data_IF_432929495734
#
_entry.id   IF_432929495734
#
_cell.length_a   1.000
_cell.length_b   1.000
_cell.length_c   1.000
_cell.angle_alpha   90.00
_cell.angle_beta   90.00
_cell.angle_gamma   90.00
#
_symmetry.space_group_name_H-M   'P 1'
#
loop_
_entity.id
_entity.type
_entity.pdbx_description
1 polymer ?
#
# COMPACT_ATOMS: atom_id res chain seq x y z
N UNK A 1 -24.96 12.78 6.04
CA UNK A 1 -23.99 12.56 5.73
C UNK A 1 -23.11 13.82 5.73
N UNK A 2 -21.86 14.01 6.30
CA UNK A 2 -21.16 15.06 6.95
C UNK A 2 -19.56 14.97 5.40
N UNK A 3 -20.25 15.32 4.21
CA UNK A 3 -18.98 16.10 3.14
C UNK A 3 -17.74 16.33 3.84
N UNK A 4 -17.93 17.44 4.96
CA UNK A 4 -16.63 18.67 4.97
C UNK A 4 -15.72 17.39 6.08
N UNK A 5 -16.30 16.43 6.86
CA UNK A 5 -15.76 16.20 7.74
C UNK A 5 -15.01 14.82 6.88
N UNK A 6 -15.27 14.14 5.70
CA UNK A 6 -14.79 13.75 4.99
C UNK A 6 -13.70 14.03 4.17
N UNK A 7 -13.37 15.27 3.74
CA UNK A 7 -12.32 15.90 3.23
C UNK A 7 -11.39 16.05 3.75
N UNK A 8 -11.92 16.12 5.32
CA UNK A 8 -10.53 16.73 6.02
C UNK A 8 -10.20 15.47 6.89
N UNK A 9 -10.74 14.03 6.86
CA UNK A 9 -10.50 12.78 8.21
C UNK A 9 -9.08 12.47 7.58
N UNK A 10 -8.18 12.37 9.08
CA UNK A 10 -6.81 12.51 9.37
C UNK A 10 -6.60 10.95 8.66
N UNK A 11 -7.45 9.74 9.62
CA UNK A 11 -7.34 8.39 9.31
C UNK A 11 -8.09 8.04 8.37
N UNK A 12 -8.19 6.57 8.07
CA UNK A 12 -9.26 5.76 7.69
C UNK A 12 -10.40 5.54 8.57
N UNK A 13 -10.19 5.06 9.69
CA UNK A 13 -10.82 5.04 10.41
C UNK A 13 -12.14 6.28 10.59
N UNK A 14 -11.36 7.35 10.60
CA UNK A 14 -12.61 8.73 10.40
C UNK A 14 -12.95 8.76 9.53
N UNK A 15 -12.41 8.98 8.20
CA UNK A 15 -12.98 8.56 7.04
C UNK A 15 -14.11 7.83 6.85
N UNK A 16 -14.21 6.34 7.14
CA UNK A 16 -15.27 5.72 7.54
C UNK A 16 -16.00 5.98 8.74
N UNK A 17 -16.05 6.54 9.42
CA UNK A 17 -16.74 6.61 10.50
C UNK A 17 -17.66 8.59 9.71
N UNK A 18 -17.23 8.84 8.93
CA UNK A 18 -18.40 9.84 8.08
C UNK A 18 -19.69 8.83 7.43
N UNK A 19 -19.16 8.07 6.87
CA UNK A 19 -20.06 7.26 6.25
C UNK A 19 -21.92 6.83 7.07
N UNK A 20 -22.47 6.83 6.77
CA UNK A 20 -24.03 7.12 7.35
C UNK A 20 -24.04 5.53 8.09
N UNK A 21 -23.98 4.96 9.02
CA UNK A 21 -24.06 4.16 10.15
C UNK A 21 -24.76 2.45 9.14
N UNK A 22 -25.81 2.68 8.29
CA UNK A 22 -26.35 1.72 7.67
C UNK A 22 -25.21 0.95 6.49
N UNK A 23 -24.54 1.71 6.35
CA UNK A 23 -23.81 1.32 5.21
C UNK A 23 -21.88 1.17 5.61
N UNK A 24 -22.01 1.84 6.60
CA UNK A 24 -19.96 1.47 7.76
C UNK A 24 -19.55 0.14 6.80
N UNK A 25 -20.26 -0.99 7.23
CA UNK A 25 -19.95 -2.18 7.29
C UNK A 25 -18.96 -2.58 5.84
N UNK A 26 -20.49 -2.10 4.72
CA UNK A 26 -19.97 -2.55 3.34
C UNK A 26 -18.94 -1.93 3.30
N UNK A 27 -19.52 -0.77 3.00
CA UNK A 27 -18.37 0.37 2.27
C UNK A 27 -16.76 0.96 3.40
N UNK A 28 -16.94 0.48 4.65
CA UNK A 28 -15.29 0.65 5.19
C UNK A 28 -14.85 -0.83 4.79
N UNK A 29 -15.24 -1.57 4.77
CA UNK A 29 -14.77 -3.11 4.17
C UNK A 29 -14.03 -2.94 2.42
N UNK A 30 -14.50 -2.08 1.72
CA UNK A 30 -14.26 -1.48 0.41
C UNK A 30 -13.39 -0.51 0.69
N UNK A 31 -13.22 0.25 1.16
CA UNK A 31 -12.00 1.49 1.23
C UNK A 31 -11.15 1.15 1.75
N UNK A 32 -10.79 0.09 2.93
CA UNK A 32 -9.83 -0.29 3.60
C UNK A 32 -9.30 -1.28 2.73
N UNK A 33 -9.50 -2.16 2.07
CA UNK A 33 -9.31 -2.49 0.57
C UNK A 33 -8.24 -1.99 -0.45
N UNK A 34 -9.15 -0.80 -0.62
CA UNK A 34 -8.36 -0.22 -1.66
C UNK A 34 -7.22 0.70 -1.15
N UNK A 35 -7.68 1.32 0.21
CA UNK A 35 -6.32 2.09 1.01
C UNK A 35 -5.38 0.89 1.09
N UNK A 36 -5.37 -0.39 1.26
CA UNK A 36 -4.30 -0.83 1.59
C UNK A 36 -3.30 -1.47 0.11
N UNK A 37 -4.21 -1.56 -0.87
CA UNK A 37 -3.65 -1.08 -2.28
C UNK A 37 -3.46 0.05 -2.62
N UNK A 38 -3.68 0.91 -2.30
CA UNK A 38 -2.44 1.97 -2.52
C UNK A 38 -1.36 2.53 -1.94
N UNK A 39 -1.64 1.73 -0.62
CA UNK A 39 -0.07 1.57 -0.21
C UNK A 39 0.71 1.03 -0.59
N UNK A 40 0.69 -0.48 -0.81
CA UNK A 40 1.62 -1.12 -2.12
C UNK A 40 2.32 0.03 -3.16
N UNK A 41 0.92 0.43 -3.60
CA UNK A 41 1.27 1.43 -4.76
C UNK A 41 2.40 2.42 -4.29
N UNK A 42 2.15 2.84 -3.01
CA UNK A 42 3.80 3.88 -2.67
C UNK A 42 4.22 3.44 -2.15
N UNK A 43 4.78 2.11 -1.49
CA UNK A 43 5.67 1.55 -1.43
C UNK A 43 6.65 0.82 -2.87
N UNK A 44 5.71 0.50 -3.24
CA UNK A 44 6.38 0.08 -4.84
C UNK A 44 7.19 1.21 -5.42
N UNK A 45 6.42 2.43 -5.70
CA UNK A 45 7.05 3.77 -6.38
C UNK A 45 7.94 4.36 -5.59
N UNK A 46 8.45 4.24 -4.03
CA UNK A 46 9.82 4.40 -3.42
C UNK A 46 10.68 3.60 -4.10
N UNK A 47 10.43 1.92 -3.51
CA UNK A 47 11.21 1.32 -4.01
C UNK A 47 11.82 1.43 -5.35
N UNK A 48 10.99 1.35 -6.65
CA UNK A 48 11.78 1.76 -8.43
C UNK A 48 12.27 2.87 -7.89
N UNK A 49 11.68 4.57 -7.24
CA UNK A 49 12.68 5.59 -7.36
C UNK A 49 14.31 5.54 -6.88
N UNK A 50 13.97 4.40 -5.85
CA UNK A 50 15.16 3.76 -4.84
C UNK A 50 16.35 3.12 -5.94
N UNK A 51 15.58 2.28 -6.65
CA UNK A 51 16.55 1.50 -7.98
C UNK A 51 17.08 1.71 -9.02
N UNK A 52 16.18 3.35 -9.13
CA UNK A 52 16.73 4.29 -10.67
C UNK A 52 17.34 4.78 -10.16
N UNK A 53 17.67 5.40 -8.83
CA UNK A 53 18.90 6.10 -7.94
C UNK A 53 20.45 5.38 -8.18
N UNK A 54 20.14 4.28 -7.39
CA UNK A 54 21.18 3.08 -7.57
C UNK A 54 21.68 2.70 -9.08
N UNK A 55 21.07 2.81 -10.01
CA UNK A 55 21.13 2.94 -11.29
C UNK A 55 21.93 3.90 -12.26
N UNK A 56 21.45 4.79 -11.61
CA UNK A 56 21.89 6.17 -12.27
C UNK A 56 23.28 6.60 -11.67
N UNK A 57 23.28 5.96 -10.48
CA UNK A 57 24.88 6.80 -9.58
C UNK A 57 25.89 5.11 -10.00
N UNK A 58 25.73 4.50 -10.58
CA UNK A 58 26.30 3.18 -11.12
C UNK A 58 26.65 2.26 -9.11
N UNK A 59 25.43 2.25 -8.20
CA UNK A 59 25.62 1.50 -6.95
C UNK A 59 24.64 0.48 -7.22
N UNK A 60 24.81 -0.32 -6.21
CA UNK A 60 23.71 -1.36 -6.17
C UNK A 60 23.09 -1.65 -4.21
N UNK A 61 21.10 -1.90 -4.65
CA UNK A 61 21.14 -1.99 -3.58
C UNK A 61 21.69 -2.84 -2.75
N UNK A 62 21.71 -3.30 -1.30
CA UNK A 62 22.58 -3.97 -0.64
C UNK A 62 21.92 -5.99 -0.91
N UNK A 63 20.70 -5.80 -1.39
CA UNK A 63 19.73 -6.90 -1.74
C UNK A 63 20.65 -7.75 -2.74
N UNK A 64 20.84 -6.92 -4.29
CA UNK A 64 21.65 -7.31 -4.97
C UNK A 64 23.08 -7.77 -4.48
N UNK A 65 23.98 -7.06 -3.93
CA UNK A 65 25.36 -7.06 -3.79
C UNK A 65 25.32 -8.36 -2.61
N UNK A 66 24.52 -8.25 -1.47
CA UNK A 66 24.62 -9.85 -1.17
C UNK A 66 24.52 -10.85 -1.27
N UNK A 67 23.38 -10.84 -2.37
CA UNK A 67 23.05 -11.98 -3.80
C UNK A 67 24.56 -12.60 -4.73
N UNK A 68 25.03 -11.51 -5.34
CA UNK A 68 26.22 -12.08 -6.23
C UNK A 68 27.24 -11.44 -5.59
N UNK A 69 28.29 -12.17 -4.75
CA UNK A 69 29.64 -11.84 -4.06
C UNK A 69 30.55 -11.65 -5.28
N UNK A 70 31.48 -11.11 -5.16
CA UNK A 70 32.92 -11.31 -5.06
C UNK A 70 33.50 -12.66 -4.40
N UNK A 71 33.80 -14.03 -5.10
CA UNK A 71 34.68 -14.96 -5.14
C UNK A 71 35.60 -14.63 -4.37
N UNK A 72 36.34 -15.24 -3.81
CA UNK A 72 37.25 -15.25 -2.87
C UNK A 72 38.37 -16.52 -3.55
N UNK A 73 39.50 -16.23 -4.30
CA UNK A 73 40.26 -17.70 -4.95
C UNK A 73 41.43 -17.72 -3.99
N UNK A 74 42.15 -18.68 -4.25
CA UNK A 74 43.51 -18.84 -3.42
C UNK A 74 44.37 -19.21 -4.96
N UNK A 75 45.24 -18.54 -4.75
CA UNK A 75 46.31 -18.64 -5.71
C UNK A 75 47.61 -18.71 -4.47
N UNK A 76 48.61 -19.27 -5.27
CA UNK A 76 50.13 -19.19 -5.25
C UNK A 76 50.29 -17.57 -5.09
N UNK A 77 51.51 -17.51 -3.95
CA UNK A 77 51.83 -15.99 -3.81
C UNK A 77 52.70 -15.84 -5.12
N UNK A 78 53.36 -16.36 -5.95
CA UNK A 78 53.70 -16.19 -7.22
C UNK A 78 53.25 -15.65 -8.17
N UNK A 79 52.17 -16.34 -8.21
CA UNK A 79 51.35 -16.03 -9.30
C UNK A 79 50.38 -14.18 -9.32
N UNK A 80 50.20 -14.09 -7.53
CA UNK A 80 49.56 -12.56 -7.51
C UNK A 80 50.47 -11.81 -7.81
N UNK A 81 51.66 -11.75 -7.77
CA UNK A 81 52.27 -10.57 -8.55
C UNK A 81 52.47 -10.57 -9.95
N UNK A 82 51.90 -11.42 -10.58
CA UNK A 82 51.83 -11.00 -12.16
C UNK A 82 50.98 -10.33 -12.51
N UNK A 83 51.30 -9.80 -13.84
CA UNK A 83 49.92 -8.69 -14.83
C UNK A 83 48.66 -10.10 -15.26
N UNK A 84 49.07 -11.40 -15.37
CA UNK A 84 48.21 -11.96 -15.87
C UNK A 84 47.01 -12.53 -14.71
N UNK A 85 47.70 -12.28 -13.63
CA UNK A 85 46.31 -12.54 -12.04
C UNK A 85 45.78 -11.21 -11.58
N UNK A 86 46.31 -10.09 -12.40
CA UNK A 86 45.94 -8.67 -12.14
C UNK A 86 44.84 -8.41 -13.41
N UNK A 87 44.84 -8.97 -14.76
CA UNK A 87 44.36 -8.62 -15.40
C UNK A 87 42.87 -9.50 -15.65
N UNK A 88 42.86 -10.66 -15.17
CA UNK A 88 42.12 -11.95 -14.90
C UNK A 88 40.88 -11.36 -13.68
N UNK A 89 41.49 -11.39 -12.51
CA UNK A 89 40.86 -10.60 -11.72
C UNK A 89 39.62 -9.35 -11.76
N UNK A 90 41.02 -8.52 -12.46
CA UNK A 90 39.72 -7.43 -13.18
C UNK A 90 38.99 -7.84 -13.78
N UNK A 91 38.84 -8.50 -14.98
CA UNK A 91 37.76 -9.33 -15.89
C UNK A 91 36.69 -9.65 -14.91
N UNK A 92 36.80 -10.68 -14.09
CA UNK A 92 36.20 -11.37 -13.10
C UNK A 92 35.05 -10.23 -12.32
N UNK A 93 35.84 -8.71 -12.02
CA UNK A 93 35.37 -8.33 -10.87
C UNK A 93 34.06 -7.06 -11.83
N UNK A 94 34.63 -6.91 -13.35
CA UNK A 94 33.86 -6.68 -14.24
C UNK A 94 32.64 -7.50 -14.30
N UNK A 95 32.44 -8.56 -14.66
CA UNK A 95 31.87 -9.25 -14.89
C UNK A 95 30.62 -9.56 -14.03
N UNK A 96 31.07 -9.79 -12.93
CA UNK A 96 30.07 -9.36 -11.73
C UNK A 96 29.74 -7.92 -11.80
N UNK A 97 30.29 -7.07 -11.56
CA UNK A 97 29.43 -5.52 -12.00
C UNK A 97 28.51 -5.66 -12.82
N UNK A 98 28.82 -6.00 -14.01
CA UNK A 98 27.32 -6.63 -15.64
C UNK A 98 26.93 -7.32 -14.95
N UNK A 99 26.53 -8.04 -14.09
CA UNK A 99 26.10 -9.06 -13.68
C UNK A 99 24.73 -8.14 -12.76
N UNK A 100 25.31 -7.62 -11.89
CA UNK A 100 24.81 -6.96 -10.72
C UNK A 100 23.79 -5.88 -11.34
N UNK A 101 24.10 -4.98 -12.56
CA UNK A 101 23.81 -4.24 -13.18
C UNK A 101 22.69 -4.65 -14.08
N UNK A 102 22.77 -6.22 -14.58
CA UNK A 102 21.67 -6.68 -15.67
C UNK A 102 20.77 -7.28 -14.62
N UNK A 103 20.90 -7.38 -13.07
CA UNK A 103 19.77 -7.75 -12.01
C UNK A 103 19.03 -6.62 -11.77
N UNK A 104 19.73 -5.41 -11.54
CA UNK A 104 18.91 -4.10 -11.28
C UNK A 104 17.81 -3.86 -12.36
N UNK A 105 18.82 -3.88 -13.00
CA UNK A 105 17.68 -3.30 -14.74
C UNK A 105 16.14 -4.47 -14.62
N UNK A 106 16.57 -6.04 -14.70
CA UNK A 106 15.42 -6.46 -14.11
C UNK A 106 14.40 -6.01 -13.35
N UNK A 107 15.12 -6.14 -12.03
CA UNK A 107 14.47 -5.74 -11.18
C UNK A 107 13.82 -4.45 -11.04
N UNK A 108 13.80 -3.49 -11.55
CA UNK A 108 13.39 -2.43 -12.24
C UNK A 108 12.39 -2.57 -13.05
N UNK A 109 12.41 -3.51 -14.21
CA UNK A 109 11.09 -3.97 -15.29
C UNK A 109 10.37 -4.31 -14.49
N UNK A 110 10.40 -5.16 -13.50
CA UNK A 110 9.45 -6.08 -12.87
C UNK A 110 8.85 -5.59 -11.45
N UNK A 111 9.31 -4.53 -10.81
CA UNK A 111 9.06 -3.12 -10.25
C UNK A 111 7.77 -2.15 -11.17
N UNK A 112 8.06 -1.76 -12.27
CA UNK A 112 7.34 -1.40 -13.24
C UNK A 112 5.93 -1.95 -13.39
N UNK A 113 5.98 -3.49 -13.69
CA UNK A 113 5.12 -4.21 -13.92
C UNK A 113 4.39 -4.32 -12.98
N UNK A 114 4.81 -4.48 -11.73
CA UNK A 114 3.61 -4.80 -10.56
C UNK A 114 3.23 -3.41 -9.94
N UNK A 115 3.88 -2.20 -10.30
CA UNK A 115 3.61 -0.68 -10.48
C UNK A 115 1.83 -1.31 -10.81
N UNK A 116 2.01 -1.35 -12.30
CA UNK A 116 1.20 -1.33 -13.15
C UNK A 116 -0.26 -1.74 -12.81
N UNK A 117 0.43 -3.23 -12.15
CA UNK A 117 -0.81 -4.13 -11.80
C UNK A 117 -1.97 -3.72 -10.34
N UNK A 118 -0.76 -2.81 -9.65
CA UNK A 118 -1.76 -2.93 -8.40
C UNK A 118 -2.20 -1.41 -8.82
N UNK A 119 -1.56 -0.42 -9.67
CA UNK A 119 -1.95 0.73 -9.97
C UNK A 119 -3.44 0.47 -10.72
N UNK A 120 -4.01 -0.33 -11.69
CA UNK A 120 -5.40 -0.89 -11.87
C UNK A 120 -6.53 -1.03 -11.12
N UNK A 121 -5.83 -1.53 -9.96
CA UNK A 121 -6.80 -2.42 -8.97
C UNK A 121 -6.77 -1.26 -7.85
N UNK A 122 -6.04 -0.03 -8.02
CA UNK A 122 -5.95 0.64 -6.54
C UNK A 122 -7.02 2.01 -6.57
N UNK A 123 -7.67 2.31 -7.76
CA UNK A 123 -8.47 2.62 -8.26
C UNK A 123 -9.71 2.68 -7.37
N UNK A 124 -9.99 4.11 -6.79
CA UNK A 124 -11.78 3.31 -6.28
C UNK A 124 -12.78 3.56 -7.06
N UNK A 125 -13.84 2.93 -7.93
CA UNK A 125 -14.41 2.96 -8.97
C UNK A 125 -16.00 3.29 -8.37
N UNK A 126 -16.56 4.54 -9.00
CA UNK A 126 -17.92 4.93 -9.04
C UNK A 126 -19.03 4.08 -8.95
N UNK A 127 -18.91 3.17 -10.25
CA UNK A 127 -19.70 2.22 -10.38
C UNK A 127 -19.42 0.78 -9.39
N UNK A 128 -18.23 0.60 -8.75
CA UNK A 128 -18.46 -0.36 -7.82
C UNK A 128 -18.71 0.49 -6.57
N UNK A 129 -18.81 1.53 -6.13
CA UNK A 129 -19.02 2.60 -5.12
C UNK A 129 -20.84 2.49 -4.90
N UNK A 130 -21.72 3.04 -6.53
CA UNK A 130 -22.45 2.89 -6.20
C UNK A 130 -23.60 1.40 -6.41
N UNK A 131 -22.95 0.64 -6.80
CA UNK A 131 -23.37 -0.88 -6.63
C UNK A 131 -23.49 -1.26 -5.10
N UNK A 132 -22.43 -0.69 -4.47
CA UNK A 132 -22.29 -1.47 -2.87
C UNK A 132 -23.48 -0.86 -2.17
N UNK A 133 -23.88 0.72 -2.24
CA UNK A 133 -24.77 2.08 -2.03
C UNK A 133 -25.90 1.07 -2.26
N UNK A 134 -26.48 0.73 -3.27
CA UNK A 134 -27.61 0.12 -3.91
C UNK A 134 -28.19 -0.81 -3.42
N UNK A 135 -27.51 -2.20 -2.84
CA UNK A 135 -27.02 -3.59 -2.22
C UNK A 135 -27.30 -3.18 -0.96
N UNK A 136 -26.80 -2.22 -0.25
CA UNK A 136 -27.06 -2.08 1.22
C UNK A 136 -28.91 -1.43 1.41
N UNK A 137 -28.74 -0.50 0.49
CA UNK A 137 -29.80 0.14 0.22
C UNK A 137 -31.52 -0.87 -0.07
N UNK A 138 -31.33 -1.83 -0.87
CA UNK A 138 -31.90 -2.72 -1.28
C UNK A 138 -32.23 -3.68 -0.02
N UNK A 139 -31.01 -3.38 0.85
CA UNK A 139 -30.78 -4.88 1.64
C UNK A 139 -32.27 -4.32 3.06
N UNK A 140 -32.12 -2.78 3.06
CA UNK A 140 -32.63 -1.78 4.10
C UNK A 140 -34.50 -1.94 3.56
N UNK A 141 -34.43 -1.15 2.58
CA UNK A 141 -35.61 -1.44 1.62
C UNK A 141 -36.82 -2.76 1.88
N UNK A 142 -35.85 -4.18 1.47
CA UNK A 142 -36.81 -5.53 2.05
C UNK A 142 -36.78 -5.58 3.86
N UNK A 143 -35.80 -4.72 4.43
CA UNK A 143 -36.06 -5.09 5.86
C UNK A 143 -37.25 -3.92 5.85
N UNK A 144 -37.57 -3.22 5.86
CA UNK A 144 -38.47 -1.50 6.25
C UNK A 144 -39.66 -1.72 5.07
N UNK A 145 -39.66 -2.66 3.97
CA UNK A 145 -41.03 -2.68 3.49
C UNK A 145 -41.13 -2.13 2.42
N UNK A 146 -40.29 -0.62 2.34
CA UNK A 146 -39.54 0.42 0.95
C UNK A 146 -39.76 -0.55 -0.77
N UNK A 147 -40.70 0.36 -1.33
CA UNK A 147 -40.42 -0.57 -3.18
C UNK A 147 -38.95 0.34 -3.61
N UNK A 148 -38.14 -0.64 -4.22
CA UNK A 148 -37.51 -0.03 -5.05
C UNK A 148 -37.76 0.11 -6.48
N UNK A 149 -37.47 0.99 -7.02
CA UNK A 149 -37.85 2.15 -8.05
C UNK A 149 -36.87 2.11 -9.01
N UNK A 150 -36.51 1.90 -10.20
CA UNK A 150 -35.40 2.51 -11.41
C UNK A 150 -36.19 3.03 -12.27
N UNK A 151 -35.57 3.89 -12.45
CA UNK A 151 -36.53 4.63 -13.68
C UNK A 151 -35.57 4.60 -14.99
N UNK A 152 -35.86 4.67 -15.94
CA UNK A 152 -35.14 4.52 -17.38
C UNK A 152 -34.33 4.80 -17.39
N UNK A 153 -33.39 5.83 -17.24
CA UNK A 153 -32.06 6.20 -16.84
C UNK A 153 -31.10 5.23 -16.04
N UNK A 154 -31.69 4.14 -15.13
CA UNK A 154 -31.38 3.39 -14.44
C UNK A 154 -30.91 3.68 -13.19
N UNK A 155 -31.39 5.16 -12.56
CA UNK A 155 -31.28 5.73 -11.26
C UNK A 155 -32.13 4.93 -10.85
N UNK A 156 -31.91 4.13 -9.25
CA UNK A 156 -32.50 3.47 -8.27
C UNK A 156 -32.93 4.60 -7.17
N UNK A 157 -34.25 4.95 -7.21
CA UNK A 157 -34.59 5.07 -5.49
C UNK A 157 -35.62 4.10 -4.86
N UNK A 158 -35.98 4.88 -3.86
CA UNK A 158 -36.66 3.87 -2.71
C UNK A 158 -37.85 4.60 -2.49
N UNK A 159 -39.09 4.70 -2.60
CA UNK A 159 -40.71 4.42 -2.24
C UNK A 159 -40.93 3.83 -0.80
N UNK A 160 -41.29 5.05 -0.31
CA UNK A 160 -41.60 4.91 1.48
C UNK A 160 -40.41 4.75 2.10
N UNK A 161 -39.24 5.61 1.73
CA UNK A 161 -37.96 5.75 2.47
C UNK A 161 -38.02 7.10 2.92
N UNK A 162 -37.54 6.82 4.24
CA UNK A 162 -37.88 8.20 5.28
C UNK A 162 -36.89 9.27 4.90
N UNK A 163 -37.00 10.14 4.87
CA UNK A 163 -35.99 11.21 3.73
C UNK A 163 -34.92 11.86 4.53
N UNK A 164 -34.06 11.13 5.85
CA UNK A 164 -33.06 10.83 6.21
C UNK A 164 -32.39 10.25 5.51
N UNK A 165 -33.01 8.98 5.59
CA UNK A 165 -32.29 7.70 5.19
C UNK A 165 -32.05 8.16 3.31
N UNK A 166 -32.94 8.45 2.64
CA UNK A 166 -33.00 8.87 1.17
C UNK A 166 -31.96 10.02 0.78
N UNK A 167 -31.87 10.98 1.79
CA UNK A 167 -30.48 12.05 2.01
C UNK A 167 -29.34 11.07 2.17
N UNK A 168 -29.14 10.67 3.07
CA UNK A 168 -27.60 9.64 3.06
C UNK A 168 -27.73 8.53 2.01
N UNK A 169 -28.36 7.72 1.29
CA UNK A 169 -28.28 6.93 0.20
C UNK A 169 -28.17 8.10 -0.93
N UNK A 170 -28.38 8.99 -1.02
CA UNK A 170 -28.00 10.38 -2.47
C UNK A 170 -26.90 10.54 -2.18
N UNK A 171 -26.71 11.04 -0.75
CA UNK A 171 -25.13 11.82 -0.56
C UNK A 171 -24.25 10.32 -0.42
N UNK A 172 -24.28 9.36 -0.28
CA UNK A 172 -23.15 8.50 -0.50
C UNK A 172 -23.06 8.77 -2.04
N UNK A 173 -24.21 8.29 -3.12
CA UNK A 173 -24.01 7.93 -4.26
C UNK A 173 -22.94 8.72 -4.80
N UNK A 174 -23.23 10.28 -4.55
CA UNK A 174 -22.74 11.71 -5.27
C UNK A 174 -21.42 11.93 -4.94
N UNK A 175 -21.00 11.75 -3.58
CA UNK A 175 -19.82 12.29 -2.85
C UNK A 175 -18.61 11.14 -2.92
N UNK A 176 -18.21 9.76 -4.13
CA UNK A 176 -17.51 9.16 -4.01
C UNK A 176 -16.47 9.52 -4.15
N UNK A 177 -16.17 10.66 -4.94
CA UNK A 177 -14.98 11.48 -5.52
C UNK A 177 -13.97 11.88 -4.52
N UNK A 178 -15.14 12.46 -3.23
CA UNK A 178 -14.45 12.73 -2.12
C UNK A 178 -13.51 11.64 -1.22
N UNK A 179 -14.37 10.66 -1.17
CA UNK A 179 -13.80 9.58 -0.22
C UNK A 179 -12.59 8.64 -1.30
N UNK A 180 -12.69 8.87 -2.70
CA UNK A 180 -11.79 8.13 -3.27
C UNK A 180 -10.38 9.27 -3.14
N UNK A 181 -10.76 10.66 -3.11
CA UNK A 181 -9.60 11.57 -2.87
C UNK A 181 -8.76 11.69 -2.12
N UNK A 182 -9.42 11.72 -0.87
CA UNK A 182 -9.11 11.41 0.62
C UNK A 182 -8.29 10.10 0.53
N UNK A 183 -8.87 8.82 0.11
CA UNK A 183 -8.52 8.09 0.72
C UNK A 183 -6.69 7.61 0.07
N UNK A 184 -6.53 8.62 -1.32
CA UNK A 184 -5.49 8.50 -2.09
C UNK A 184 -4.42 9.57 -1.08
N UNK A 185 -5.29 10.73 -0.55
CA UNK A 185 -4.26 11.37 -0.09
C UNK A 185 -3.82 10.81 1.61
N UNK A 186 -4.45 9.97 2.13
CA UNK A 186 -4.15 9.00 3.51
C UNK A 186 -3.16 7.89 2.98
N UNK A 187 -2.98 7.31 1.75
CA UNK A 187 -2.04 6.30 1.28
C UNK A 187 -1.08 6.95 1.34
N UNK A 188 -1.07 7.71 0.57
CA UNK A 188 0.31 8.59 0.55
C UNK A 188 1.29 9.44 1.34
N UNK A 189 0.59 10.02 2.29
CA UNK A 189 0.89 10.25 3.63
C UNK A 189 1.70 9.42 4.36
N UNK A 190 3.00 10.33 4.51
CA UNK A 190 3.95 9.55 5.26
C UNK A 190 3.12 9.41 6.95
N UNK A 191 2.55 8.12 7.81
CA UNK A 191 2.91 8.14 8.69
C UNK A 191 4.00 7.90 9.06
N UNK A 192 4.65 8.57 10.21
CA UNK A 192 5.92 8.11 11.19
C UNK A 192 5.41 6.83 11.47
N UNK A 193 6.84 6.07 11.43
CA UNK A 193 6.45 4.69 12.27
C UNK A 193 5.96 4.87 13.42
N UNK A 194 4.62 4.37 14.02
CA UNK A 194 3.83 4.42 15.31
C UNK A 194 5.35 3.90 16.42
N UNK A 195 5.81 4.52 17.31
CA UNK A 195 6.83 4.12 18.23
C UNK A 195 6.47 2.61 19.01
N UNK A 196 7.18 1.61 18.58
CA UNK A 196 6.79 0.07 18.85
C UNK A 196 7.23 0.58 20.64
N UNK A 197 6.12 0.38 21.27
CA UNK A 197 6.61 0.28 22.53
C UNK A 197 7.06 -0.95 22.47
N UNK A 198 8.49 -0.79 22.72
CA UNK A 198 9.19 -1.61 23.66
C UNK A 198 8.66 -1.79 24.97
N UNK A 199 8.05 -2.75 25.47
CA UNK A 199 8.22 -3.27 27.13
C UNK A 199 9.18 -4.08 27.26
N UNK A 200 10.10 -2.82 28.16
CA UNK A 200 10.94 -2.72 28.72
C UNK A 200 10.67 -4.49 29.56
N UNK A 201 10.90 -5.56 29.59
CA UNK A 201 10.82 -6.89 30.90
C UNK A 201 11.64 -6.23 31.66
N UNK A 202 11.82 -5.90 32.87
CA UNK A 202 12.42 -5.41 33.95
C UNK A 202 12.58 -6.95 34.22
N UNK A 203 14.02 -7.47 33.94
CA UNK A 203 14.67 -8.40 34.87
C UNK A 203 15.15 -7.73 36.16
N UNK A 204 13.86 -8.20 37.07
CA UNK A 204 14.76 -8.35 38.35
C UNK A 204 15.68 -8.79 38.65
N UNK A 205 16.86 -8.13 38.63
CA UNK A 205 18.26 -8.57 39.70
C UNK A 205 17.47 -9.22 41.37
N UNK A 206 17.43 -10.11 41.62
CA UNK A 206 17.65 -10.37 43.11
C UNK A 206 18.85 -10.60 43.40
N UNK A 207 19.02 -9.41 44.76
CA UNK A 207 20.27 -9.41 45.54
C UNK A 207 19.64 -10.24 46.65
N UNK A 208 20.63 -11.58 46.77
CA UNK A 208 20.20 -12.63 47.84
C UNK A 208 21.87 -11.92 48.90
N UNK A 209 22.23 -10.71 49.44
CA UNK A 209 23.24 -11.03 50.99
C UNK A 209 22.38 -11.25 51.57
N UNK A 210 23.12 -11.80 53.10
CA UNK A 210 22.82 -12.10 54.60
C UNK A 210 21.96 -13.25 54.94
N UNK A 211 22.72 -14.43 55.43
CA UNK A 211 23.44 -14.87 56.77
C UNK A 211 23.63 -15.93 57.19
N UNK A 212 24.02 -16.77 56.85
CA UNK A 212 25.43 -17.68 58.43
C UNK A 212 26.03 -18.50 58.07
#
# INVERSE_FOLDING_TARGET
MNVTAAATADSLSDLIETIPLPYRPAMGAYLDQKYRTMRKCARVRRTLSSYERHLSRGTFPDSIRAAIKVPIFQFTEEFLATSEHASENASINLEILAVRKCILKRAILQKTAELACLSSQARVDGADWKCIAVRVASGLSKAYGWLVVRDDDGHVHFDGMPVAANRDFVGICDNNHIYATRLTYLAQARHPPTPKSFSYRSQAFGTRLESL
#
